data_IF_725663666986
#
_entry.id   IF_725663666986
#
_cell.length_a   1.000
_cell.length_b   1.000
_cell.length_c   1.000
_cell.angle_alpha   90.00
_cell.angle_beta   90.00
_cell.angle_gamma   90.00
#
_symmetry.space_group_name_H-M   'P 1'
#
loop_
_entity.id
_entity.type
_entity.pdbx_description
1 polymer ?
#
# COMPACT_ATOMS: atom_id res chain seq x y z
N UNK A 1 -14.29 -9.89 -22.64
CA UNK A 1 -12.81 -10.24 -22.33
C UNK A 1 -13.14 -11.50 -23.53
N UNK A 2 -12.00 -12.16 -24.80
CA UNK A 2 -12.28 -12.51 -26.13
C UNK A 2 -12.80 -14.67 -25.62
N UNK A 3 -12.68 -14.78 -26.57
CA UNK A 3 -13.54 -16.46 -26.57
C UNK A 3 -11.97 -17.61 -25.76
N UNK A 4 -11.89 -18.09 -25.69
CA UNK A 4 -11.10 -19.46 -25.10
C UNK A 4 -10.15 -18.73 -23.28
N UNK A 5 -8.86 -18.77 -22.96
CA UNK A 5 -8.52 -18.84 -22.17
C UNK A 5 -8.12 -17.40 -21.81
N UNK A 6 -8.54 -16.27 -22.49
CA UNK A 6 -8.39 -14.61 -22.76
C UNK A 6 -8.97 -14.19 -20.96
N UNK A 7 -9.96 -14.39 -20.47
CA UNK A 7 -10.30 -14.29 -18.96
C UNK A 7 -9.03 -14.67 -17.72
N UNK A 8 -8.60 -15.70 -18.07
CA UNK A 8 -7.28 -16.53 -17.44
C UNK A 8 -5.98 -15.47 -17.33
N UNK A 9 -6.06 -15.28 -18.79
CA UNK A 9 -4.75 -14.17 -19.12
C UNK A 9 -4.95 -12.76 -18.83
N UNK A 10 -5.79 -12.08 -18.55
CA UNK A 10 -6.10 -10.95 -18.48
C UNK A 10 -6.15 -11.09 -16.63
N UNK A 11 -6.37 -11.83 -16.28
CA UNK A 11 -6.13 -12.05 -14.46
C UNK A 11 -4.73 -12.24 -13.89
N UNK A 12 -4.21 -12.73 -14.93
CA UNK A 12 -2.63 -13.10 -14.81
C UNK A 12 -1.96 -11.89 -14.84
N UNK A 13 -2.34 -10.79 -15.80
CA UNK A 13 -1.41 -9.73 -16.20
C UNK A 13 -2.14 -8.90 -14.89
N UNK A 14 -3.15 -8.64 -14.82
CA UNK A 14 -3.98 -7.95 -13.14
C UNK A 14 -2.87 -8.24 -12.08
N UNK A 15 -2.89 -9.57 -12.07
CA UNK A 15 -2.13 -9.79 -10.63
C UNK A 15 -0.60 -9.11 -10.47
N UNK A 16 0.32 -9.62 -12.14
CA UNK A 16 1.31 -9.08 -12.18
C UNK A 16 1.41 -7.17 -11.80
N UNK A 17 0.83 -6.70 -12.61
CA UNK A 17 0.17 -5.63 -12.39
C UNK A 17 0.03 -5.13 -10.81
N UNK A 18 -0.77 -5.66 -10.07
CA UNK A 18 -1.09 -5.62 -8.63
C UNK A 18 0.44 -6.02 -7.76
N UNK A 19 1.37 -6.83 -8.18
CA UNK A 19 2.10 -6.86 -6.95
C UNK A 19 3.20 -5.68 -7.29
N UNK A 20 3.25 -5.45 -8.80
CA UNK A 20 4.17 -4.21 -9.16
C UNK A 20 3.70 -2.73 -8.35
N UNK A 21 2.59 -2.56 -8.58
CA UNK A 21 1.58 -1.51 -7.57
C UNK A 21 2.22 -1.34 -5.98
N UNK A 22 2.30 -2.79 -5.28
CA UNK A 22 2.34 -3.06 -3.90
C UNK A 22 3.61 -2.58 -3.85
N UNK A 23 4.96 -3.26 -4.58
CA UNK A 23 5.81 -2.62 -4.43
C UNK A 23 6.73 -1.75 -4.63
N UNK A 24 5.77 -0.77 -5.34
CA UNK A 24 6.23 0.43 -5.40
C UNK A 24 6.25 1.41 -4.36
N UNK A 25 4.88 1.38 -4.10
CA UNK A 25 4.41 1.49 -2.23
C UNK A 25 5.08 1.10 -1.21
N UNK A 26 5.14 0.12 -1.46
CA UNK A 26 6.53 -0.77 -0.40
C UNK A 26 7.82 0.37 -0.42
N UNK A 27 8.58 0.33 -1.23
CA UNK A 27 9.57 1.01 -1.64
C UNK A 27 9.49 2.81 -1.28
N UNK A 28 8.69 3.04 -1.58
CA UNK A 28 8.09 4.57 -1.10
C UNK A 28 7.66 4.53 0.87
N UNK A 29 7.47 4.06 0.98
CA UNK A 29 7.44 3.46 2.40
C UNK A 29 8.76 3.23 3.09
N UNK A 30 9.48 2.54 2.05
CA UNK A 30 10.92 2.25 3.47
C UNK A 30 11.47 3.42 3.15
N UNK A 31 12.01 4.23 1.83
CA UNK A 31 12.35 5.43 1.89
C UNK A 31 11.96 6.23 3.19
N UNK A 32 10.71 7.03 2.65
CA UNK A 32 9.97 7.56 4.03
C UNK A 32 10.40 7.22 5.26
N UNK A 33 10.08 6.02 5.75
CA UNK A 33 10.37 5.93 7.02
C UNK A 33 12.29 5.74 7.70
N UNK A 34 12.95 5.23 6.54
CA UNK A 34 14.36 5.38 6.75
C UNK A 34 14.79 5.59 6.48
N UNK A 35 14.74 6.94 5.60
CA UNK A 35 15.28 7.94 4.92
C UNK A 35 14.71 9.10 5.83
N UNK A 36 13.66 9.33 5.30
CA UNK A 36 13.00 10.16 6.20
C UNK A 36 12.74 10.48 7.64
N UNK A 37 13.09 9.58 8.13
CA UNK A 37 11.85 9.19 9.09
C UNK A 37 10.97 9.61 9.68
N UNK A 38 9.84 9.29 9.04
CA UNK A 38 8.61 9.65 9.10
C UNK A 38 8.26 8.85 10.54
N UNK A 39 7.15 8.72 11.25
CA UNK A 39 5.96 8.17 11.78
C UNK A 39 5.23 7.31 11.41
N UNK A 40 5.04 6.59 11.87
CA UNK A 40 3.44 6.03 11.33
C UNK A 40 1.98 6.94 11.11
N UNK A 41 2.00 7.77 11.91
CA UNK A 41 1.27 8.88 12.06
C UNK A 41 1.31 10.11 10.99
N UNK A 42 2.49 10.03 10.84
CA UNK A 42 3.39 10.72 9.40
C UNK A 42 2.79 10.56 8.03
N UNK A 43 3.09 8.77 8.30
CA UNK A 43 3.19 8.52 7.13
C UNK A 43 1.48 8.02 6.32
N UNK A 44 0.58 7.53 7.73
CA UNK A 44 -0.30 7.69 7.58
C UNK A 44 -1.27 8.86 6.74
N UNK A 45 -1.09 10.40 7.16
CA UNK A 45 -1.14 11.37 6.53
C UNK A 45 -0.36 11.48 5.18
N UNK A 46 0.67 11.23 5.00
CA UNK A 46 0.97 11.65 3.49
C UNK A 46 0.53 10.42 2.77
N UNK A 47 0.08 9.23 3.07
CA UNK A 47 -0.59 8.32 1.83
C UNK A 47 -2.31 8.86 1.87
N UNK A 48 -2.84 9.40 3.30
CA UNK A 48 -3.93 9.89 2.58
C UNK A 48 -3.80 10.93 2.33
N UNK A 49 -3.03 11.85 1.95
CA UNK A 49 -3.07 12.91 1.29
C UNK A 49 -2.81 12.61 -0.11
N UNK A 50 -1.99 11.74 -0.59
CA UNK A 50 -1.74 10.88 -1.58
C UNK A 50 -3.00 10.48 -2.61
N UNK A 51 -3.82 9.81 -1.54
CA UNK A 51 -5.18 9.01 -1.74
C UNK A 51 -6.13 10.35 -2.51
N UNK A 52 -5.77 11.82 -2.12
CA UNK A 52 -6.69 12.82 -2.77
C UNK A 52 -6.14 13.45 -4.09
N UNK A 53 -5.12 12.62 -4.48
CA UNK A 53 -4.24 13.31 -6.06
C UNK A 53 -4.63 12.43 -7.01
N UNK A 54 -3.55 12.20 -8.05
CA UNK A 54 -3.47 11.02 -9.26
C UNK A 54 -3.25 9.93 -8.32
N UNK A 55 -2.72 9.76 -7.43
CA UNK A 55 -2.39 8.34 -6.60
C UNK A 55 -3.61 8.11 -5.88
N UNK A 56 -4.96 8.63 -6.24
CA UNK A 56 -6.13 8.12 -5.60
C UNK A 56 -6.29 5.88 -6.32
N UNK A 57 -6.17 5.52 -4.90
CA UNK A 57 -6.37 3.85 -5.25
C UNK A 57 -6.80 3.32 -4.38
N UNK A 58 -7.38 1.87 -4.49
CA UNK A 58 -7.34 1.10 -3.35
C UNK A 58 -6.51 0.81 -2.50
N UNK A 59 -5.02 0.46 -3.35
CA UNK A 59 -3.92 0.02 -2.58
C UNK A 59 -3.61 1.02 -1.73
N UNK A 60 -3.44 2.19 -2.24
CA UNK A 60 -3.20 3.57 -1.23
C UNK A 60 -4.03 3.98 -0.54
N UNK A 61 -5.38 3.39 -0.49
CA UNK A 61 -6.25 3.93 0.95
C UNK A 61 -6.20 2.48 2.00
N UNK A 62 -5.75 1.56 1.43
CA UNK A 62 -5.53 0.71 2.52
C UNK A 62 -4.07 0.52 3.27
N UNK A 63 -3.05 1.12 2.34
CA UNK A 63 -1.99 1.49 3.23
C UNK A 63 -2.19 2.54 4.34
N UNK A 64 -2.37 3.39 3.63
CA UNK A 64 -2.79 5.03 4.76
C UNK A 64 -3.52 4.56 6.20
N UNK A 65 -4.58 3.20 6.10
CA UNK A 65 -5.41 2.97 7.03
C UNK A 65 -4.35 1.88 7.53
N UNK A 66 -3.39 0.70 6.99
CA UNK A 66 -2.28 -0.18 7.57
C UNK A 66 -1.35 0.82 9.22
N UNK A 67 -1.01 1.86 8.25
CA UNK A 67 -0.25 2.45 9.40
C UNK A 67 -0.90 2.94 10.64
N UNK A 68 -1.95 3.35 10.71
CA UNK A 68 -2.79 3.13 12.03
C UNK A 68 -3.46 2.23 12.50
N UNK A 69 -3.08 1.13 12.34
CA UNK A 69 -3.57 -0.31 13.04
C UNK A 69 -2.51 -0.53 14.24
N UNK A 70 -3.14 -0.14 15.22
CA UNK A 70 -2.40 -0.95 16.58
C UNK A 70 -2.25 -2.35 17.17
N UNK A 71 -1.53 -2.64 17.59
CA UNK A 71 -1.44 -4.07 18.03
C UNK A 71 -2.01 -4.33 19.24
N UNK A 72 -2.11 -5.10 19.54
CA UNK A 72 -3.01 -5.85 20.75
C UNK A 72 -2.89 -5.40 22.34
N UNK A 73 -1.29 -4.93 22.25
CA UNK A 73 -0.68 -4.47 23.44
C UNK A 73 -0.88 -2.73 23.48
N UNK A 74 -2.07 -2.03 22.11
CA UNK A 74 -2.33 -0.64 21.92
C UNK A 74 -0.91 0.32 21.87
N UNK A 75 0.03 0.14 21.88
CA UNK A 75 1.14 0.67 22.14
C UNK A 75 1.82 0.53 20.87
N UNK A 76 2.36 -0.69 20.31
CA UNK A 76 2.99 -0.68 19.24
C UNK A 76 1.54 -1.35 18.04
N UNK A 77 2.78 -0.35 16.55
CA UNK A 77 1.89 -1.03 15.44
C UNK A 77 1.68 -1.71 14.88
N UNK A 78 0.73 -3.01 14.26
CA UNK A 78 1.06 -3.85 13.62
C UNK A 78 2.31 -3.87 12.39
N UNK A 79 2.41 -3.40 11.44
CA UNK A 79 3.14 -2.95 10.46
C UNK A 79 4.83 -2.98 11.34
N UNK A 80 4.93 -2.87 12.30
CA UNK A 80 6.49 -2.54 12.83
C UNK A 80 6.85 -4.03 12.97
N UNK A 81 5.69 -4.77 13.30
CA UNK A 81 6.02 -7.04 13.61
C UNK A 81 5.78 -7.51 13.00
N UNK A 82 5.32 -7.36 11.61
CA UNK A 82 5.38 -8.37 10.35
C UNK A 82 6.84 -8.69 9.66
#
# INVERSE_FOLDING_TARGET
IGPGGAGNYVKMIHNGIEYGDMQLIAEAYDILKHVGGLTNEELHQTFAQWNKTELESFLIEITAKIFTKKDEDGKSYVVDKI
#
